data_IF_683061953767
#
_entry.id   IF_683061953767
#
_cell.length_a   1.000
_cell.length_b   1.000
_cell.length_c   1.000
_cell.angle_alpha   90.00
_cell.angle_beta   90.00
_cell.angle_gamma   90.00
#
_symmetry.space_group_name_H-M   'P 1'
#
loop_
_entity.id
_entity.type
_entity.pdbx_description
1 polymer ?
#
# COMPACT_ATOMS: atom_id res chain seq x y z
N UNK A 1 23.42 -3.71 -24.30
CA UNK A 1 23.98 -3.85 -23.07
C UNK A 1 22.81 -3.79 -22.55
N UNK A 2 22.10 -4.58 -21.00
CA UNK A 2 20.80 -4.80 -20.38
C UNK A 2 20.28 -3.12 -20.10
N UNK A 3 19.16 -3.27 -20.19
CA UNK A 3 18.01 -2.67 -19.37
C UNK A 3 17.55 -3.20 -18.28
N UNK A 4 18.12 -3.39 -17.17
CA UNK A 4 17.28 -4.66 -16.23
C UNK A 4 17.27 -3.51 -14.88
N UNK A 5 16.38 -2.83 -14.43
CA UNK A 5 16.65 -1.92 -13.29
C UNK A 5 15.11 -2.13 -12.40
N UNK A 6 13.89 -1.71 -13.06
CA UNK A 6 12.83 -1.42 -12.22
C UNK A 6 11.69 -2.37 -11.79
N UNK A 7 12.43 -3.96 -12.00
CA UNK A 7 11.30 -5.10 -12.03
C UNK A 7 11.20 -5.28 -10.36
N UNK A 8 12.28 -5.41 -9.50
CA UNK A 8 12.60 -5.96 -8.91
C UNK A 8 11.53 -5.37 -7.52
N UNK A 9 11.65 -3.95 -7.33
CA UNK A 9 10.94 -2.73 -6.46
C UNK A 9 9.53 -3.22 -6.16
N UNK A 10 8.68 -3.60 -7.53
CA UNK A 10 7.13 -4.21 -7.43
C UNK A 10 7.28 -4.99 -7.22
N UNK A 11 7.61 -6.03 -6.43
CA UNK A 11 7.53 -7.77 -6.57
C UNK A 11 7.61 -7.55 -4.62
N UNK A 12 6.12 -7.92 -4.34
CA UNK A 12 5.86 -8.85 -2.93
C UNK A 12 5.33 -9.81 -2.44
N UNK A 13 5.21 -9.84 -1.68
CA UNK A 13 4.78 -11.31 -0.98
C UNK A 13 3.94 -10.85 0.25
N UNK A 14 2.78 -12.21 0.63
CA UNK A 14 2.23 -11.54 2.32
C UNK A 14 2.72 -12.62 2.81
N UNK A 15 2.51 -12.47 4.41
CA UNK A 15 2.63 -13.50 5.61
C UNK A 15 1.34 -14.44 5.45
N UNK A 16 1.37 -15.92 5.59
CA UNK A 16 0.07 -16.93 5.89
C UNK A 16 0.42 -17.45 7.09
N UNK A 17 1.44 -16.87 7.74
CA UNK A 17 1.42 -16.91 9.72
C UNK A 17 2.11 -16.19 9.81
N UNK A 18 1.93 -15.73 11.38
CA UNK A 18 2.57 -14.53 12.02
C UNK A 18 3.82 -15.02 12.32
N UNK A 19 4.92 -14.20 12.08
CA UNK A 19 6.12 -14.30 13.11
C UNK A 19 6.36 -12.70 13.30
N UNK A 20 7.03 -12.39 14.47
CA UNK A 20 7.05 -10.96 15.16
C UNK A 20 8.57 -10.35 14.61
N UNK A 21 9.16 -11.25 14.60
CA UNK A 21 10.58 -10.56 13.69
C UNK A 21 10.35 -10.47 12.38
N UNK A 22 9.95 -11.44 11.69
CA UNK A 22 9.25 -11.40 10.15
C UNK A 22 8.47 -9.99 10.16
N UNK A 23 7.17 -9.93 10.85
CA UNK A 23 6.76 -8.92 10.67
C UNK A 23 7.46 -7.36 10.94
N UNK A 24 8.71 -7.78 11.95
CA UNK A 24 9.39 -6.32 11.83
C UNK A 24 10.20 -5.80 10.47
N UNK A 25 10.23 -6.74 9.81
CA UNK A 25 11.71 -7.09 7.99
C UNK A 25 10.29 -7.01 7.25
N UNK A 26 11.36 -5.47 6.66
CA UNK A 26 10.37 -5.38 5.61
C UNK A 26 10.57 -6.06 4.02
N UNK A 27 11.60 -7.13 4.40
CA UNK A 27 11.69 -8.25 3.07
C UNK A 27 11.03 -9.76 4.01
N UNK A 28 10.93 -9.59 4.96
CA UNK A 28 11.09 -11.03 6.00
C UNK A 28 11.92 -11.49 5.90
N UNK A 29 12.99 -11.05 6.07
CA UNK A 29 14.44 -11.64 6.23
C UNK A 29 14.88 -11.96 7.73
N UNK A 30 14.56 -11.02 8.35
CA UNK A 30 15.47 -10.67 9.76
C UNK A 30 15.12 -11.72 10.36
N UNK A 31 16.31 -11.83 11.05
CA UNK A 31 16.66 -13.20 12.30
C UNK A 31 16.47 -12.86 14.05
N UNK A 32 16.42 -11.54 13.67
CA UNK A 32 16.73 -10.69 15.03
C UNK A 32 15.51 -9.58 15.40
N UNK A 33 14.81 -9.09 16.52
CA UNK A 33 13.99 -8.10 17.13
C UNK A 33 14.90 -6.79 16.97
N UNK A 34 14.91 -6.35 16.22
CA UNK A 34 15.50 -4.91 15.74
C UNK A 34 14.84 -3.25 16.18
N UNK A 35 13.63 -3.72 17.15
CA UNK A 35 12.89 -2.70 17.94
C UNK A 35 11.78 -2.97 18.86
N UNK A 36 12.03 -2.35 20.32
CA UNK A 36 11.35 -2.86 21.54
C UNK A 36 9.82 -3.11 21.18
N UNK A 37 9.45 -2.71 20.08
CA UNK A 37 7.79 -3.65 20.11
C UNK A 37 7.96 -5.08 19.33
N UNK A 38 9.39 -5.26 18.60
CA UNK A 38 9.37 -6.49 17.76
C UNK A 38 9.73 -7.55 19.27
N UNK A 39 10.46 -7.00 20.03
CA UNK A 39 11.20 -7.90 21.23
C UNK A 39 10.26 -8.17 22.27
N UNK A 40 8.78 -7.27 22.53
CA UNK A 40 7.92 -7.37 23.16
C UNK A 40 7.09 -8.68 22.59
N UNK A 41 6.56 -8.18 21.50
CA UNK A 41 5.73 -9.16 20.78
C UNK A 41 6.26 -10.97 20.62
N UNK A 42 7.81 -11.04 20.35
CA UNK A 42 8.86 -12.01 20.19
C UNK A 42 8.33 -12.27 22.04
N UNK A 43 8.48 -11.85 22.19
CA UNK A 43 8.66 -12.48 24.57
C UNK A 43 7.50 -13.16 24.08
N UNK A 44 5.93 -12.70 23.79
CA UNK A 44 4.68 -12.60 24.05
C UNK A 44 4.70 -14.22 23.20
N UNK A 45 5.19 -14.11 21.70
CA UNK A 45 4.58 -15.33 21.09
C UNK A 45 5.54 -16.45 21.80
N UNK A 46 6.75 -16.69 22.37
CA UNK A 46 8.00 -17.47 23.05
C UNK A 46 6.60 -17.97 24.31
N UNK A 47 6.01 -17.03 25.04
CA UNK A 47 5.40 -17.19 25.99
C UNK A 47 4.24 -18.16 26.22
N UNK A 48 3.62 -17.61 24.78
CA UNK A 48 2.31 -18.62 24.86
C UNK A 48 1.38 -17.51 25.51
N UNK A 49 1.41 -16.26 25.81
CA UNK A 49 0.70 -15.17 26.45
C UNK A 49 -0.29 -14.65 25.99
N UNK A 50 -0.62 -14.94 24.82
CA UNK A 50 -1.38 -14.27 23.87
C UNK A 50 -2.73 -15.51 23.24
N UNK A 51 -3.94 -15.91 23.92
CA UNK A 51 -5.09 -16.37 23.31
C UNK A 51 -6.13 -15.92 22.46
N UNK A 52 -5.90 -16.37 21.23
CA UNK A 52 -6.52 -15.35 20.71
C UNK A 52 -8.05 -15.69 20.76
N UNK A 53 -8.22 -17.06 21.07
CA UNK A 53 -9.94 -17.55 20.74
C UNK A 53 -10.52 -17.07 22.19
N UNK A 54 -9.28 -16.83 23.51
CA UNK A 54 -9.79 -16.77 24.94
C UNK A 54 -10.93 -15.49 25.10
N UNK A 55 -10.75 -14.65 23.65
CA UNK A 55 -11.84 -13.52 23.72
C UNK A 55 -13.33 -13.69 23.74
N UNK A 56 -14.28 -13.46 25.06
CA UNK A 56 -15.54 -13.83 24.74
C UNK A 56 -16.18 -12.89 23.80
N UNK A 57 -15.85 -11.94 23.28
CA UNK A 57 -16.10 -10.55 22.35
C UNK A 57 -15.91 -11.05 21.30
N UNK A 58 -15.45 -12.18 20.68
CA UNK A 58 -14.44 -12.68 19.42
C UNK A 58 -15.28 -13.74 18.94
N UNK A 59 -16.69 -13.67 18.83
CA UNK A 59 -17.98 -14.72 18.78
C UNK A 59 -18.35 -14.65 17.38
N UNK A 60 -18.82 -15.99 16.48
CA UNK A 60 -19.07 -16.01 15.26
C UNK A 60 -17.62 -15.95 14.36
N UNK A 61 -18.15 -16.43 13.39
CA UNK A 61 -17.30 -17.03 12.48
C UNK A 61 -16.05 -16.38 11.81
N UNK A 62 -14.71 -16.46 12.13
CA UNK A 62 -13.68 -15.90 11.84
C UNK A 62 -13.55 -15.58 10.37
N UNK A 63 -14.13 -16.61 9.62
CA UNK A 63 -14.29 -16.66 8.01
C UNK A 63 -15.41 -15.82 7.19
N UNK A 64 -16.33 -15.40 7.93
CA UNK A 64 -17.52 -14.41 7.73
C UNK A 64 -17.05 -13.14 8.49
N UNK A 65 -15.91 -13.07 9.24
CA UNK A 65 -15.88 -12.03 10.38
C UNK A 65 -14.61 -10.96 9.34
N UNK A 66 -15.02 -9.52 9.10
CA UNK A 66 -14.30 -8.45 8.35
C UNK A 66 -13.83 -7.72 9.44
N UNK A 67 -12.50 -7.49 9.40
CA UNK A 67 -11.79 -6.26 10.48
C UNK A 67 -11.78 -5.03 9.49
N UNK A 68 -12.01 -4.20 10.15
CA UNK A 68 -12.23 -2.59 9.70
C UNK A 68 -11.68 -1.30 10.64
N UNK A 69 -10.41 -1.12 9.99
CA UNK A 69 -9.64 -0.10 10.62
C UNK A 69 -9.16 1.09 10.29
N UNK A 70 -8.77 1.93 11.31
CA UNK A 70 -8.55 3.34 10.91
C UNK A 70 -10.10 4.34 11.18
N UNK A 71 -10.92 3.74 11.48
CA UNK A 71 -12.09 4.62 11.65
C UNK A 71 -11.98 5.71 12.32
N UNK A 72 -12.85 6.48 12.07
CA UNK A 72 -12.98 8.15 13.12
C UNK A 72 -13.75 7.50 14.30
N UNK A 73 -13.48 8.07 14.98
CA UNK A 73 -13.29 8.38 16.42
C UNK A 73 -14.75 8.77 16.86
N UNK A 74 -15.18 9.62 16.00
CA UNK A 74 -16.68 9.85 15.86
C UNK A 74 -17.48 9.25 15.61
N UNK A 75 -16.98 8.03 14.42
CA UNK A 75 -18.16 7.10 14.00
C UNK A 75 -18.58 6.30 15.27
N UNK A 76 -19.98 6.23 14.39
CA UNK A 76 -20.83 5.34 15.47
C UNK A 76 -20.96 4.20 15.16
N UNK A 77 -21.37 3.14 15.76
CA UNK A 77 -21.92 1.92 15.41
C UNK A 77 -22.43 1.78 14.19
N UNK A 78 -24.15 2.72 14.39
CA UNK A 78 -24.87 2.86 12.99
C UNK A 78 -24.58 3.49 11.47
N UNK A 79 -23.43 4.57 11.64
CA UNK A 79 -23.15 4.69 10.38
C UNK A 79 -22.15 3.77 9.65
N UNK A 80 -21.46 2.75 10.56
CA UNK A 80 -20.27 2.31 10.37
C UNK A 80 -21.25 1.00 9.68
N UNK A 81 -22.22 0.57 10.62
CA UNK A 81 -23.59 -0.61 9.60
C UNK A 81 -23.81 0.15 8.47
N UNK A 82 -24.59 1.36 8.25
CA UNK A 82 -25.32 1.19 7.19
C UNK A 82 -24.05 1.97 5.98
N UNK A 83 -23.02 1.92 5.86
CA UNK A 83 -22.02 1.77 4.84
C UNK A 83 -21.34 0.41 4.83
N UNK A 84 -21.56 -0.32 5.73
CA UNK A 84 -20.89 -1.83 5.80
C UNK A 84 -22.23 -2.73 4.74
N UNK A 85 -23.20 -2.21 5.13
CA UNK A 85 -24.52 -3.17 4.99
C UNK A 85 -24.60 -3.14 3.21
N UNK A 86 -23.74 -1.82 2.40
CA UNK A 86 -24.06 -1.78 1.22
C UNK A 86 -23.55 -3.14 0.51
N UNK A 87 -22.66 -3.90 1.38
CA UNK A 87 -21.60 -5.06 0.44
C UNK A 87 -22.01 -6.51 0.89
N UNK A 88 -23.45 -6.18 1.79
CA UNK A 88 -23.74 -7.90 2.22
C UNK A 88 -24.71 -7.34 3.33
N UNK A 89 -25.67 -8.97 4.37
CA UNK A 89 -26.25 -8.44 5.09
C UNK A 89 -25.22 -8.89 6.47
N UNK A 90 -25.21 -7.85 7.36
CA UNK A 90 -24.72 -7.86 8.44
C UNK A 90 -25.47 -8.81 9.58
N UNK A 91 -24.66 -9.77 10.01
CA UNK A 91 -25.12 -10.70 11.25
C UNK A 91 -24.59 -9.54 12.70
N UNK A 92 -23.34 -9.42 12.96
CA UNK A 92 -23.23 -8.43 13.95
C UNK A 92 -21.97 -7.73 13.61
N UNK A 93 -22.31 -6.49 14.06
CA UNK A 93 -20.98 -5.11 14.40
C UNK A 93 -20.36 -4.86 15.06
N UNK A 94 -19.58 -4.54 15.67
CA UNK A 94 -18.94 -4.26 17.11
C UNK A 94 -17.67 -3.54 16.82
N UNK A 95 -17.85 -2.43 17.31
CA UNK A 95 -16.79 -1.40 17.38
C UNK A 95 -15.88 -1.51 18.73
N UNK A 96 -15.09 -1.71 18.77
CA UNK A 96 -14.01 -1.75 19.96
C UNK A 96 -13.43 -0.40 20.61
N UNK A 97 -13.96 0.01 21.58
CA UNK A 97 -13.89 0.79 22.81
C UNK A 97 -12.89 0.49 23.98
N UNK A 98 -12.75 2.14 23.99
CA UNK A 98 -11.58 1.70 25.67
C UNK A 98 -12.76 0.96 26.87
N UNK A 99 -12.29 0.68 27.73
CA UNK A 99 -13.58 0.14 28.64
C UNK A 99 -13.52 1.06 29.67
N UNK A 100 -12.54 1.92 30.27
CA UNK A 100 -13.03 2.73 30.88
C UNK A 100 -13.33 4.01 30.08
N UNK A 101 -13.22 4.51 29.43
CA UNK A 101 -13.90 6.09 28.91
C UNK A 101 -14.78 5.58 27.68
N UNK A 102 -14.85 4.23 27.09
CA UNK A 102 -16.23 4.86 26.38
C UNK A 102 -15.48 4.66 24.78
N UNK A 103 -14.62 5.34 24.68
CA UNK A 103 -13.75 6.23 23.46
C UNK A 103 -13.63 5.00 22.85
N UNK A 104 -14.15 5.31 21.17
CA UNK A 104 -14.05 4.46 20.27
C UNK A 104 -12.07 4.60 19.90
N UNK A 105 -11.94 3.02 19.55
CA UNK A 105 -10.47 2.62 19.31
C UNK A 105 -10.12 2.98 17.85
N UNK A 106 -11.15 3.25 16.82
CA UNK A 106 -10.44 3.18 15.93
C UNK A 106 -10.69 1.98 14.58
N UNK A 107 -11.53 1.11 15.38
CA UNK A 107 -11.34 -0.44 14.64
C UNK A 107 -12.57 -1.13 14.90
N UNK A 108 -13.36 -1.93 14.27
CA UNK A 108 -14.61 -2.42 14.09
C UNK A 108 -14.14 -4.34 13.61
N UNK A 109 -15.06 -5.15 13.95
CA UNK A 109 -15.32 -6.41 13.56
C UNK A 109 -17.30 -6.36 12.85
N UNK A 110 -16.64 -6.89 11.34
CA UNK A 110 -18.02 -6.82 11.01
C UNK A 110 -18.51 -8.29 10.74
N UNK A 111 -19.13 -8.99 11.10
CA UNK A 111 -19.62 -10.63 10.87
C UNK A 111 -20.86 -10.52 9.72
N UNK A 112 -20.52 -10.54 8.21
CA UNK A 112 -21.88 -11.21 7.42
C UNK A 112 -22.46 -12.52 7.76
N UNK A 113 -23.77 -12.36 7.32
CA UNK A 113 -24.20 -14.07 7.34
C UNK A 113 -23.42 -14.69 6.34
N UNK A 114 -23.27 -14.37 5.47
CA UNK A 114 -22.40 -15.79 4.65
C UNK A 114 -20.39 -15.52 4.37
N UNK A 115 -19.95 -16.17 4.10
CA UNK A 115 -18.54 -16.03 3.61
C UNK A 115 -18.46 -15.40 2.57
N UNK A 116 -19.39 -15.73 1.50
CA UNK A 116 -19.65 -15.08 -0.21
C UNK A 116 -19.82 -13.36 0.20
N UNK A 117 -20.32 -12.79 0.70
CA UNK A 117 -20.86 -11.45 1.38
C UNK A 117 -19.10 -10.73 1.89
N UNK A 118 -19.31 -11.36 3.13
CA UNK A 118 -17.34 -11.00 3.56
C UNK A 118 -16.30 -10.86 2.32
N UNK A 119 -16.25 -11.90 1.35
CA UNK A 119 -15.34 -11.69 0.83
C UNK A 119 -15.43 -10.79 -0.45
N UNK A 120 -17.12 -10.46 -1.00
CA UNK A 120 -17.23 -9.34 -1.61
C UNK A 120 -17.07 -8.24 -1.24
N UNK A 121 -17.04 -8.07 0.05
CA UNK A 121 -17.20 -6.87 0.89
C UNK A 121 -15.32 -6.38 1.28
N UNK A 122 -14.86 -7.43 1.31
CA UNK A 122 -13.20 -7.33 0.98
C UNK A 122 -12.76 -7.12 -0.25
N UNK A 123 -13.23 -7.52 -1.30
CA UNK A 123 -12.14 -7.29 -2.64
C UNK A 123 -12.77 -6.07 -3.19
N UNK A 124 -14.01 -5.65 -2.93
CA UNK A 124 -14.66 -4.13 -3.56
C UNK A 124 -14.14 -3.23 -2.69
N UNK A 125 -13.81 -3.13 -0.75
CA UNK A 125 -13.31 -2.27 -0.51
C UNK A 125 -11.60 -2.45 -0.46
N UNK A 126 -11.35 -3.28 -1.36
CA UNK A 126 -9.89 -3.83 -1.55
C UNK A 126 -9.15 -3.00 -2.69
N UNK A 127 -10.53 -2.94 -3.84
CA UNK A 127 -9.75 -2.45 -4.83
C UNK A 127 -9.94 -1.60 -5.18
N UNK A 128 -10.35 -0.57 -4.49
CA UNK A 128 -10.67 1.00 -4.72
C UNK A 128 -9.08 1.94 -4.95
N UNK A 129 -8.17 0.85 -4.38
CA UNK A 129 -6.75 1.18 -4.75
C UNK A 129 -6.56 1.25 -6.06
N UNK A 130 -7.12 1.20 -7.54
CA UNK A 130 -6.70 1.66 -8.88
C UNK A 130 -7.06 2.35 -9.81
N UNK A 131 -7.96 3.01 -8.88
CA UNK A 131 -8.84 4.28 -9.69
C UNK A 131 -7.86 5.88 -9.14
N UNK A 132 -7.41 6.74 -9.86
CA UNK A 132 -6.63 7.19 -9.54
C UNK A 132 -7.64 8.62 -9.30
N UNK A 133 -8.98 8.36 -9.08
CA UNK A 133 -9.98 9.54 -8.43
C UNK A 133 -10.97 8.49 -7.53
N UNK A 134 -10.81 7.14 -7.35
CA UNK A 134 -11.46 6.63 -6.53
C UNK A 134 -10.87 6.15 -4.82
N UNK A 135 -10.96 7.09 -4.47
CA UNK A 135 -10.97 7.12 -2.96
C UNK A 135 -11.16 5.93 -2.27
N UNK A 136 -10.24 5.51 -1.51
CA UNK A 136 -10.30 4.75 -0.21
C UNK A 136 -11.82 4.87 0.46
N UNK A 137 -12.37 3.94 0.57
CA UNK A 137 -13.79 3.79 1.35
C UNK A 137 -13.90 5.19 2.75
N UNK A 138 -14.30 6.59 2.15
CA UNK A 138 -14.05 7.45 3.80
C UNK A 138 -15.15 6.97 4.30
N UNK A 139 -14.97 7.15 5.48
CA UNK A 139 -16.07 7.35 6.45
C UNK A 139 -15.69 8.48 7.54
N UNK A 140 -16.35 9.50 7.56
CA UNK A 140 -16.11 10.63 8.59
C UNK A 140 -14.79 11.44 8.22
N UNK A 141 -14.53 11.46 6.95
CA UNK A 141 -12.93 12.14 6.20
C UNK A 141 -12.17 11.25 6.44
N UNK A 142 -12.20 10.09 7.06
CA UNK A 142 -11.08 9.05 7.44
C UNK A 142 -11.37 7.43 6.78
N UNK A 143 -10.08 7.89 5.67
CA UNK A 143 -10.03 6.15 5.13
C UNK A 143 -9.41 5.11 6.51
N UNK A 144 -10.27 4.31 5.64
CA UNK A 144 -10.51 3.19 6.55
C UNK A 144 -9.65 2.15 6.44
N UNK A 145 -8.92 1.50 6.42
CA UNK A 145 -8.62 -0.17 6.00
C UNK A 145 -9.33 -1.49 6.42
N UNK A 146 -9.19 -2.20 5.68
CA UNK A 146 -9.80 -3.19 5.68
C UNK A 146 -9.10 -4.82 5.30
N UNK A 147 -9.40 -6.02 6.24
CA UNK A 147 -8.47 -6.96 6.48
C UNK A 147 -9.71 -8.14 6.86
N UNK A 148 -8.71 -9.15 6.67
CA UNK A 148 -9.84 -10.28 7.08
C UNK A 148 -9.25 -10.29 8.65
N UNK A 149 -10.38 -11.16 9.55
CA UNK A 149 -9.80 -11.16 10.85
C UNK A 149 -8.47 -12.33 11.45
N UNK A 150 -7.46 -11.68 11.05
CA UNK A 150 -6.41 -11.98 11.57
C UNK A 150 -6.17 -12.67 12.82
N UNK A 151 -6.92 -12.41 13.92
CA UNK A 151 -6.96 -12.71 15.61
C UNK A 151 -6.93 -13.67 15.20
N UNK A 152 -8.13 -14.77 14.95
CA UNK A 152 -8.35 -15.75 14.73
C UNK A 152 -7.90 -16.94 13.37
N UNK A 153 -7.42 -16.11 11.93
CA UNK A 153 -6.94 -17.34 11.01
C UNK A 153 -5.83 -16.99 10.76
N UNK A 154 -5.11 -16.32 11.37
CA UNK A 154 -3.68 -16.48 11.49
C UNK A 154 -2.58 -17.15 12.58
N UNK A 155 -2.43 -17.92 11.81
CA UNK A 155 -1.31 -18.73 13.25
C UNK A 155 -0.56 -17.51 13.98
N UNK A 156 0.18 -17.53 14.84
CA UNK A 156 1.08 -17.09 15.91
C UNK A 156 0.72 -15.52 16.11
N UNK A 157 -0.97 -15.00 15.38
CA UNK A 157 -0.99 -13.57 15.68
C UNK A 157 -0.64 -12.54 16.92
N UNK A 158 0.09 -11.96 16.93
CA UNK A 158 0.35 -10.97 18.00
C UNK A 158 -0.49 -9.68 17.84
N UNK A 159 -1.07 -8.64 19.05
CA UNK A 159 -2.05 -7.40 18.66
C UNK A 159 -0.91 -6.60 18.80
N UNK A 160 -0.99 -5.56 18.32
CA UNK A 160 -0.37 -4.15 18.35
C UNK A 160 0.20 -3.91 20.07
N UNK A 161 -1.10 -4.13 20.78
CA UNK A 161 -0.84 -3.64 22.22
C UNK A 161 0.56 -4.37 22.69
N UNK A 162 0.67 -5.66 22.37
CA UNK A 162 1.38 -6.53 22.73
C UNK A 162 3.12 -6.45 21.64
N UNK A 163 3.12 -5.24 21.32
CA UNK A 163 4.16 -5.16 20.10
C UNK A 163 4.32 -5.46 18.88
N UNK A 164 2.97 -6.36 18.27
CA UNK A 164 3.05 -6.73 17.20
C UNK A 164 2.00 -6.33 16.36
N UNK A 165 0.82 -6.96 15.46
CA UNK A 165 0.18 -6.10 14.65
C UNK A 165 0.63 -6.32 12.83
N UNK A 166 0.15 -5.61 12.20
CA UNK A 166 0.15 -5.44 11.12
C UNK A 166 0.16 -3.77 10.32
N UNK A 167 0.48 -2.97 9.35
CA UNK A 167 0.78 -1.94 8.59
C UNK A 167 1.57 -0.97 10.19
N UNK A 168 1.07 0.17 9.94
CA UNK A 168 1.83 1.30 11.21
C UNK A 168 2.41 2.71 10.00
N UNK A 169 2.29 3.87 10.92
CA UNK A 169 2.24 5.04 10.25
C UNK A 169 4.28 5.30 10.86
N UNK A 170 4.77 5.93 9.42
CA UNK A 170 6.45 5.49 9.08
C UNK A 170 7.01 6.41 10.29
N UNK A 171 6.14 7.56 10.23
CA UNK A 171 6.22 8.73 11.24
C UNK A 171 6.43 7.90 13.36
N UNK A 172 5.81 6.92 13.49
CA UNK A 172 6.02 6.25 14.73
C UNK A 172 6.80 5.32 15.15
N UNK A 173 7.65 5.17 13.77
CA UNK A 173 8.72 4.24 14.41
C UNK A 173 8.39 2.79 14.29
N UNK A 174 7.23 2.02 14.20
CA UNK A 174 6.77 1.43 14.16
C UNK A 174 5.83 0.58 13.46
N UNK A 175 7.07 0.30 12.06
CA UNK A 175 6.36 -0.43 10.89
C UNK A 175 6.26 -2.02 11.14
N UNK A 176 4.51 -2.53 10.55
CA UNK A 176 5.33 -3.89 10.39
C UNK A 176 4.54 -4.28 8.99
N UNK A 177 5.23 -5.61 8.64
CA UNK A 177 5.00 -6.31 7.16
C UNK A 177 4.72 -7.66 7.25
N UNK A 178 4.09 -7.68 6.03
CA UNK A 178 3.62 -9.24 5.47
C UNK A 178 1.61 -8.83 6.08
N UNK A 179 1.69 -7.71 5.71
CA UNK A 179 0.11 -7.50 5.53
C UNK A 179 -0.49 -6.56 4.15
N UNK A 180 -1.78 -6.56 4.08
CA UNK A 180 -2.03 -5.78 2.53
C UNK A 180 -1.63 -4.49 2.67
N UNK A 181 -1.53 -3.63 3.62
CA UNK A 181 -0.74 -2.08 3.41
C UNK A 181 0.23 -2.09 3.65
N UNK A 182 1.15 -3.11 4.03
CA UNK A 182 2.63 -3.12 3.63
C UNK A 182 2.96 -4.25 3.81
N UNK A 183 3.18 -5.20 2.79
CA UNK A 183 3.51 -6.70 2.07
C UNK A 183 5.00 -6.52 2.18
N UNK A 184 5.66 -7.49 2.05
CA UNK A 184 6.97 -7.58 2.08
C UNK A 184 7.69 -7.46 1.02
N UNK A 185 8.60 -6.74 0.59
CA UNK A 185 9.06 -6.77 -0.31
C UNK A 185 10.38 -8.26 -0.59
N UNK A 186 10.07 -8.19 -1.62
CA UNK A 186 11.25 -9.37 -2.65
C UNK A 186 12.32 -9.21 -1.97
N UNK A 187 13.16 -9.73 -1.65
CA UNK A 187 14.30 -9.79 -0.52
C UNK A 187 15.88 -8.97 -1.60
N UNK A 188 16.63 -8.23 -1.78
CA UNK A 188 17.24 -8.01 -2.27
C UNK A 188 18.88 -8.43 -2.18
N UNK A 189 18.97 -9.16 -0.83
CA UNK A 189 19.87 -10.29 -0.41
C UNK A 189 19.67 -11.50 -0.48
N UNK A 190 20.84 -12.41 -0.21
CA UNK A 190 20.33 -14.08 0.06
C UNK A 190 19.32 -14.08 1.24
N UNK A 191 18.55 -14.90 0.96
CA UNK A 191 18.14 -15.03 2.10
C UNK A 191 18.67 -16.19 3.29
N UNK A 192 18.76 -15.57 4.69
CA UNK A 192 19.36 -16.79 5.35
C UNK A 192 18.60 -18.00 6.30
N UNK A 193 18.44 -18.93 5.09
CA UNK A 193 17.90 -20.27 5.26
C UNK A 193 17.86 -20.58 6.33
N UNK A 194 18.99 -20.85 6.69
CA UNK A 194 19.50 -21.81 8.17
C UNK A 194 18.82 -21.14 9.36
N UNK A 195 18.79 -19.64 9.18
CA UNK A 195 18.50 -19.42 10.40
C UNK A 195 17.40 -18.87 10.61
N UNK A 196 16.53 -18.77 9.84
CA UNK A 196 15.04 -18.52 9.28
C UNK A 196 14.50 -19.84 9.92
N UNK A 197 14.91 -21.20 9.58
CA UNK A 197 14.57 -22.34 9.53
C UNK A 197 14.67 -22.34 11.30
N UNK A 198 15.74 -22.23 11.76
CA UNK A 198 16.10 -22.58 13.23
C UNK A 198 14.64 -22.13 14.25
N UNK A 199 14.69 -20.85 13.70
CA UNK A 199 13.55 -19.93 14.31
C UNK A 199 12.11 -20.06 13.83
N UNK A 200 11.64 -21.23 13.44
CA UNK A 200 10.76 -21.34 12.23
C UNK A 200 9.95 -20.61 11.83
N UNK A 201 10.66 -19.39 11.38
CA UNK A 201 9.84 -18.48 10.56
C UNK A 201 9.53 -19.28 9.14
N UNK A 202 8.49 -18.99 8.26
CA UNK A 202 8.33 -19.31 7.25
C UNK A 202 9.19 -18.65 6.55
N UNK A 203 9.67 -19.21 5.34
CA UNK A 203 10.62 -18.52 4.15
C UNK A 203 9.62 -17.76 3.32
N UNK A 204 10.30 -16.68 2.35
CA UNK A 204 9.60 -15.95 1.40
C UNK A 204 9.28 -17.05 0.07
N UNK A 205 8.56 -17.31 -0.65
CA UNK A 205 7.82 -17.88 -1.71
C UNK A 205 9.16 -17.60 -2.48
N UNK A 206 9.70 -19.09 -2.88
CA UNK A 206 11.13 -18.89 -4.07
C UNK A 206 10.14 -18.55 -5.54
N UNK A 207 10.65 -17.96 -6.19
CA UNK A 207 10.43 -18.07 -7.98
C UNK A 207 9.84 -16.65 -7.76
N UNK A 208 8.22 -16.76 -7.63
CA UNK A 208 7.23 -15.47 -7.81
C UNK A 208 6.50 -15.24 -7.51
N UNK A 209 7.05 -13.80 -6.70
CA UNK A 209 6.47 -12.97 -6.16
C UNK A 209 5.39 -12.36 -7.33
N UNK A 210 4.05 -11.88 -6.25
CA UNK A 210 3.16 -10.76 -6.65
C UNK A 210 3.92 -9.46 -6.96
N UNK A 211 2.96 -8.62 -7.84
CA UNK A 211 2.67 -7.61 -8.23
C UNK A 211 2.53 -6.86 -7.14
N UNK A 212 2.76 -5.85 -6.50
CA UNK A 212 2.48 -4.86 -5.29
C UNK A 212 1.05 -4.47 -5.67
N UNK A 213 0.56 -4.51 -6.82
CA UNK A 213 -0.91 -4.21 -7.07
C UNK A 213 -1.93 -5.36 -7.26
N UNK A 214 -1.13 -6.30 -7.40
CA UNK A 214 -2.03 -8.18 -6.97
C UNK A 214 -2.80 -8.03 -5.43
N UNK A 215 -3.91 -8.18 -5.20
CA UNK A 215 -4.67 -8.79 -4.07
C UNK A 215 -4.52 -9.92 -3.84
N UNK A 216 -3.81 -10.66 -2.71
CA UNK A 216 -3.77 -11.87 -1.98
C UNK A 216 -5.29 -12.55 -2.27
N UNK A 217 -5.59 -13.43 -2.16
CA UNK A 217 -7.15 -14.29 -1.76
C UNK A 217 -6.88 -14.67 -0.08
N UNK A 218 -8.02 -14.22 0.37
CA UNK A 218 -8.36 -14.61 1.83
C UNK A 218 -8.14 -15.91 1.83
N UNK A 219 -7.88 -15.92 3.42
CA UNK A 219 -7.76 -17.48 3.82
C UNK A 219 -9.06 -18.29 3.57
N UNK A 220 -8.92 -19.10 3.16
CA UNK A 220 -10.22 -20.34 2.65
C UNK A 220 -9.92 -21.54 4.10
N UNK A 221 -11.23 -21.80 4.40
CA UNK A 221 -11.40 -22.98 4.69
C UNK A 221 -10.56 -23.88 3.86
N UNK A 222 -10.22 -25.41 4.79
CA UNK A 222 -9.45 -26.42 4.16
C UNK A 222 -11.58 -27.13 3.84
N UNK A 223 -11.13 -27.38 2.12
CA UNK A 223 -12.53 -28.06 2.31
C UNK A 223 -12.40 -29.14 2.77
N UNK A 224 -14.17 -29.73 3.28
CA UNK A 224 -13.79 -31.19 3.67
C UNK A 224 -14.08 -32.01 2.26
N UNK A 225 -13.73 -33.36 2.13
CA UNK A 225 -13.47 -34.21 0.66
C UNK A 225 -14.81 -33.83 0.47
N UNK A 226 -15.77 -33.51 0.64
CA UNK A 226 -17.14 -33.41 -0.11
C UNK A 226 -17.22 -32.38 -0.88
N UNK A 227 -16.87 -31.07 -0.72
CA UNK A 227 -17.03 -29.67 -1.58
C UNK A 227 -15.95 -29.59 -2.40
N UNK A 228 -15.48 -30.98 -2.73
CA UNK A 228 -14.13 -30.50 -3.90
C UNK A 228 -14.90 -30.51 -5.31
N UNK A 229 -16.10 -31.47 -5.73
CA UNK A 229 -16.97 -31.34 -6.75
C UNK A 229 -17.54 -30.08 -7.66
N UNK A 230 -17.83 -29.07 -6.62
CA UNK A 230 -18.23 -28.19 -6.79
C UNK A 230 -17.58 -26.73 -7.41
N UNK A 231 -15.88 -27.36 -6.56
CA UNK A 231 -14.97 -25.76 -7.23
C UNK A 231 -14.74 -26.30 -8.42
N UNK A 232 -14.69 -27.26 -9.38
CA UNK A 232 -14.02 -27.52 -10.39
C UNK A 232 -15.06 -26.56 -11.37
N UNK A 233 -16.15 -26.45 -11.32
CA UNK A 233 -17.32 -25.69 -12.82
C UNK A 233 -16.72 -24.17 -12.53
N UNK A 234 -16.48 -23.45 -11.04
CA UNK A 234 -16.24 -22.00 -11.45
C UNK A 234 -14.64 -21.86 -11.70
N UNK A 235 -13.93 -22.70 -11.44
CA UNK A 235 -12.82 -22.46 -11.72
C UNK A 235 -12.44 -21.92 -13.00
N UNK A 236 -13.08 -22.96 -14.44
CA UNK A 236 -12.95 -23.11 -15.37
C UNK A 236 -13.97 -21.71 -16.29
N UNK A 237 -15.17 -21.24 -15.30
CA UNK A 237 -15.86 -20.06 -15.83
C UNK A 237 -15.22 -18.55 -15.73
N UNK A 238 -14.26 -18.73 -14.40
CA UNK A 238 -13.12 -17.51 -14.29
C UNK A 238 -12.02 -17.74 -15.65
N UNK A 239 -11.69 -19.05 -15.87
CA UNK A 239 -10.43 -19.02 -16.48
C UNK A 239 -10.80 -18.46 -18.41
N UNK A 240 -12.14 -18.90 -18.43
CA UNK A 240 -12.76 -18.83 -19.52
C UNK A 240 -12.93 -17.20 -19.44
N UNK A 241 -13.49 -16.54 -18.54
CA UNK A 241 -14.17 -15.28 -18.14
C UNK A 241 -12.92 -14.10 -18.90
N UNK A 242 -11.82 -14.61 -18.17
CA UNK A 242 -10.68 -13.67 -18.30
C UNK A 242 -9.77 -13.86 -19.67
N UNK A 243 -10.08 -15.04 -20.30
CA UNK A 243 -9.35 -15.14 -21.97
C UNK A 243 -10.55 -14.67 -22.65
N UNK A 244 -11.86 -14.34 -22.85
CA UNK A 244 -12.67 -13.33 -23.77
C UNK A 244 -12.22 -11.90 -23.12
N UNK A 245 -11.89 -11.49 -22.26
CA UNK A 245 -11.21 -9.95 -21.78
C UNK A 245 -9.86 -9.75 -22.66
N UNK A 246 -9.10 -10.76 -22.93
CA UNK A 246 -7.76 -10.47 -23.56
C UNK A 246 -7.99 -11.01 -24.86
N UNK A 247 -8.74 -11.71 -25.54
CA UNK A 247 -9.44 -11.66 -27.00
C UNK A 247 -10.33 -10.26 -27.42
N UNK A 248 -10.94 -9.78 -26.67
CA UNK A 248 -11.63 -8.09 -26.97
C UNK A 248 -10.60 -7.42 -27.32
N UNK A 249 -9.81 -7.58 -25.96
CA UNK A 249 -8.41 -6.11 -26.17
C UNK A 249 -7.07 -6.22 -27.31
N UNK A 250 -7.09 -7.75 -27.77
CA UNK A 250 -6.19 -7.98 -28.55
C UNK A 250 -7.40 -7.63 -30.40
N UNK A 251 -8.61 -7.97 -30.54
CA UNK A 251 -9.18 -7.65 -31.75
C UNK A 251 -9.63 -6.09 -31.67
N UNK A 252 -9.14 -4.87 -30.87
CA UNK A 252 -8.89 -3.53 -31.09
C UNK A 252 -8.24 -3.09 -31.46
N UNK A 253 -6.91 -3.69 -32.03
CA UNK A 253 -5.78 -2.89 -31.93
C UNK A 253 -5.39 -3.60 -33.55
N UNK A 254 -6.11 -4.26 -34.08
CA UNK A 254 -5.51 -4.30 -35.45
C UNK A 254 -6.51 -4.55 -36.55
N UNK A 255 -7.37 -2.94 -36.61
CA UNK A 255 -8.67 -3.02 -37.63
C UNK A 255 -8.10 -1.34 -37.74
N UNK A 256 -6.98 -1.01 -38.42
CA UNK A 256 -6.81 0.89 -38.95
C UNK A 256 -6.58 0.79 -40.04
N UNK A 257 -6.10 0.18 -41.01
CA UNK A 257 -5.60 0.02 -42.42
C UNK A 257 -6.48 -0.53 -43.08
N UNK A 258 -7.81 -0.36 -44.15
CA UNK A 258 -7.15 -0.66 -45.47
C UNK A 258 -8.55 0.35 -45.93
N UNK A 259 -8.44 1.05 -47.44
CA UNK A 259 -9.26 1.22 -48.43
C UNK A 259 -10.01 2.56 -48.46
N UNK A 260 -9.65 3.54 -49.03
CA UNK A 260 -10.27 4.69 -50.16
C UNK A 260 -11.21 3.80 -51.28
N UNK A 261 -11.69 5.38 -51.27
CA UNK A 261 -12.74 5.64 -52.47
C UNK A 261 -13.68 5.62 -53.22
N UNK A 262 -14.51 6.78 -53.55
CA UNK A 262 -16.03 6.81 -54.65
C UNK A 262 -16.08 7.97 -54.49
N UNK A 263 -15.93 9.65 -55.07
CA UNK A 263 -15.79 9.69 -56.46
C UNK A 263 -17.75 10.16 -56.80
N UNK A 264 -17.87 12.23 -56.74
CA UNK A 264 -18.59 12.30 -57.61
C UNK A 264 -18.09 13.83 -57.84
N UNK A 265 -17.37 14.23 -58.92
CA UNK A 265 -18.09 15.21 -59.98
C UNK A 265 -19.08 16.36 -59.21
N UNK A 266 -19.14 17.37 -59.51
CA UNK A 266 -18.71 18.08 -61.22
C UNK A 266 -18.48 19.98 -61.04
N UNK A 267 -17.22 20.50 -61.51
CA UNK A 267 -17.36 21.89 -62.22
C UNK A 267 -17.82 22.99 -61.37
N UNK A 268 -17.07 24.13 -61.83
CA UNK A 268 -16.92 25.21 -62.10
C UNK A 268 -16.56 26.13 -60.43
N UNK A 269 -15.45 26.82 -61.32
CA UNK A 269 -15.25 28.43 -61.25
C UNK A 269 -14.12 29.09 -60.84
N UNK A 270 -12.87 28.97 -61.81
CA UNK A 270 -12.26 30.72 -62.32
C UNK A 270 -11.99 31.56 -61.44
N UNK A 271 -10.86 32.40 -61.74
CA UNK A 271 -9.92 32.65 -62.54
C UNK A 271 -8.27 32.93 -61.74
N UNK A 272 -7.20 32.51 -61.74
CA UNK A 272 -6.40 33.12 -63.02
C UNK A 272 -5.74 34.44 -62.56
N UNK A 273 -4.44 33.86 -61.81
CA UNK A 273 -3.08 34.81 -62.34
C UNK A 273 -1.91 34.09 -62.10
N UNK A 274 -1.28 33.36 -62.95
CA UNK A 274 0.15 33.47 -63.23
C UNK A 274 1.57 33.91 -62.12
N UNK A 275 2.53 33.07 -62.12
CA UNK A 275 3.92 33.05 -62.70
C UNK A 275 4.64 33.66 -62.83
N UNK A 276 6.00 33.61 -62.42
CA UNK A 276 7.43 33.70 -62.57
C UNK A 276 8.12 34.93 -62.43
N UNK A 277 9.01 35.62 -62.03
CA UNK A 277 10.36 34.71 -62.28
C UNK A 277 11.19 35.73 -61.60
N UNK A 278 12.36 34.99 -61.14
CA UNK A 278 13.93 35.28 -60.79
C UNK A 278 14.46 36.86 -61.23
N UNK A 279 15.58 36.79 -59.79
CA UNK A 279 16.60 38.04 -60.76
C UNK A 279 16.44 39.27 -59.73
N UNK A 280 17.47 40.37 -59.47
CA UNK A 280 18.49 39.71 -58.71
C UNK A 280 19.32 41.20 -57.50
N UNK A 281 20.15 40.44 -56.88
CA UNK A 281 21.51 41.24 -56.63
C UNK A 281 21.86 42.53 -56.77
N UNK A 282 21.85 43.38 -55.39
CA UNK A 282 23.06 44.01 -55.08
C UNK A 282 23.17 45.29 -53.81
N UNK A 283 23.92 44.55 -52.85
CA UNK A 283 24.63 46.20 -52.37
C UNK A 283 24.03 47.11 -52.08
N UNK A 284 24.61 47.77 -50.38
CA UNK A 284 26.26 47.87 -50.03
C UNK A 284 26.02 49.10 -48.32
N UNK A 285 25.78 48.76 -47.31
CA UNK A 285 27.15 49.14 -46.81
C UNK A 285 27.07 50.11 -45.45
N UNK A 286 28.17 50.03 -44.28
CA UNK A 286 27.96 50.56 -43.38
C UNK A 286 27.66 49.73 -41.97
N UNK A 287 28.04 49.59 -41.10
CA UNK A 287 30.03 49.99 -40.80
C UNK A 287 29.58 49.88 -39.46
N UNK A 288 30.99 49.16 -38.35
CA UNK A 288 32.02 49.11 -37.16
C UNK A 288 30.25 49.21 -36.12
N UNK A 289 31.27 49.32 -35.12
CA UNK A 289 32.40 48.16 -34.12
C UNK A 289 32.48 48.75 -32.78
N UNK A 290 32.95 47.68 -32.01
CA UNK A 290 32.77 47.42 -30.57
C UNK A 290 33.68 49.09 -29.62
N UNK A 291 33.35 48.86 -28.25
CA UNK A 291 33.82 49.78 -27.89
C UNK A 291 33.79 48.80 -25.95
N UNK A 292 34.78 48.30 -25.24
CA UNK A 292 34.92 48.69 -24.03
C UNK A 292 35.02 50.24 -23.44
N UNK A 293 35.03 49.74 -21.30
CA UNK A 293 35.60 50.72 -20.81
C UNK A 293 34.64 50.34 -19.21
N UNK A 294 35.30 49.26 -18.38
CA UNK A 294 36.18 49.39 -17.31
C UNK A 294 36.36 50.89 -16.77
N UNK A 295 35.61 50.82 -15.49
CA UNK A 295 36.32 51.34 -14.04
C UNK A 295 36.19 50.98 -12.73
N UNK A 296 37.06 50.73 -12.41
CA UNK A 296 37.12 50.60 -10.70
C UNK A 296 37.40 51.76 -10.14
N UNK A 297 37.04 51.76 -8.86
CA UNK A 297 37.15 52.62 -7.63
C UNK A 297 36.43 51.86 -6.43
N UNK A 298 36.66 50.91 -5.16
CA UNK A 298 38.07 50.82 -4.39
C UNK A 298 37.73 52.26 -3.35
N UNK A 299 36.90 51.68 -2.35
CA UNK A 299 37.47 52.25 -0.60
C UNK A 299 37.05 51.48 0.51
N UNK A 300 37.96 50.83 0.91
CA UNK A 300 38.22 50.27 2.16
C UNK A 300 37.14 50.79 3.62
N UNK A 301 37.14 49.78 4.30
CA UNK A 301 37.65 48.39 5.06
C UNK A 301 36.90 48.82 6.66
N UNK A 302 37.68 47.51 6.94
CA UNK A 302 37.45 46.73 8.39
C UNK A 302 36.44 46.65 9.00
N UNK A 303 35.96 46.13 10.02
CA UNK A 303 36.82 45.10 11.08
C UNK A 303 36.21 43.98 11.66
N UNK A 304 36.91 43.43 12.26
CA UNK A 304 36.22 42.02 12.88
C UNK A 304 35.77 42.21 14.47
N UNK A 305 35.02 41.50 14.98
CA UNK A 305 35.06 40.76 16.30
C UNK A 305 34.37 39.82 16.64
N UNK A 306 33.69 38.56 17.71
CA UNK A 306 34.22 38.51 18.17
C UNK A 306 34.27 38.18 19.76
N UNK A 307 34.43 37.56 20.82
CA UNK A 307 34.49 37.73 22.10
C UNK A 307 33.48 38.00 22.91
N UNK A 308 32.53 38.12 24.13
CA UNK A 308 32.93 36.32 24.89
C UNK A 308 32.14 36.98 26.31
N UNK A 309 31.69 36.28 26.93
CA UNK A 309 32.24 36.19 28.75
C UNK A 309 31.45 35.98 29.51
N UNK A 310 31.10 35.34 30.48
CA UNK A 310 31.02 35.21 31.32
C UNK A 310 29.26 34.85 32.35
N UNK A 311 29.62 33.26 32.60
CA UNK A 311 29.50 32.91 33.58
C UNK A 311 28.61 33.38 35.17
N UNK A 312 27.92 32.92 35.35
CA UNK A 312 28.14 32.53 36.79
C UNK A 312 27.53 31.28 37.46
N UNK A 313 28.62 30.50 38.88
CA UNK A 313 28.19 29.79 38.93
C UNK A 313 27.13 29.59 40.31
N UNK A 314 27.04 28.70 40.35
CA UNK A 314 26.03 28.33 41.96
C UNK A 314 26.18 26.34 42.14
N UNK A 315 26.71 26.35 43.31
CA UNK A 315 26.62 25.08 43.85
C UNK A 315 25.89 24.00 43.93
N UNK A 316 26.28 22.83 44.44
CA UNK A 316 25.54 21.28 44.60
C UNK A 316 24.71 21.85 46.20
N UNK A 317 23.73 20.71 46.38
CA UNK A 317 24.08 20.32 47.09
C UNK A 317 22.91 19.05 47.42
N UNK A 318 23.10 18.02 47.92
CA UNK A 318 22.69 16.51 47.53
C UNK A 318 22.73 16.37 49.57
N UNK A 319 21.14 15.78 50.22
CA UNK A 319 21.66 15.22 51.34
C UNK A 319 19.97 14.97 51.50
N UNK A 320 19.63 13.58 51.37
CA UNK A 320 19.32 12.47 53.04
C UNK A 320 18.33 12.75 53.83
N UNK A 321 17.30 11.77 53.60
CA UNK A 321 16.38 11.23 54.98
C UNK A 321 16.27 12.84 56.17
N UNK A 322 14.44 12.70 56.39
CA UNK A 322 13.65 11.84 56.85
C UNK A 322 11.96 11.50 56.14
#
# INVERSE_FOLDING_TARGET
MSGGGNGAVNRVFYATSYHPIQAGSIDGTDVAPHDNGVRRALLCYNAGLYDPSGDSKAVGDPYCTLFVGRISHLTTEDTLREAMSKYGRIKSLRLVRHIVTGASRGYAFVEYETEKEMRRAYEVLSLALFCSDAHHSFIDDREIIVDYNRQQLMPGWIPRRLGGGLGGRKESGQLRFGGRERPFRAPLRPIPHEDLKKLGIQLPPEGRFMSRTQIPSPPRRKASVSDREEGYYEEQSSEEREEEVKNSIHSHRRSSHTRSSHRSRIKDREERSEKESRSDRKERSRGKADRYGDSKEQVSGTSRRSHDDTQEERSHKRHKYY
#
